data_IF_129506716638
#
_entry.id   IF_129506716638
#
_cell.length_a   1.000
_cell.length_b   1.000
_cell.length_c   1.000
_cell.angle_alpha   90.00
_cell.angle_beta   90.00
_cell.angle_gamma   90.00
#
_symmetry.space_group_name_H-M   'P 1'
#
loop_
_entity.id
_entity.type
_entity.pdbx_description
1 polymer ?
#
# COMPACT_ATOMS: atom_id res chain seq x y z
N UNK A 1 -20.55 -22.75 -12.87
CA UNK A 1 -19.40 -21.64 -13.09
C UNK A 1 -19.86 -20.57 -11.66
N UNK A 2 -19.27 -20.59 -10.37
CA UNK A 2 -19.49 -20.33 -9.37
C UNK A 2 -19.02 -18.61 -9.22
N UNK A 3 -20.16 -18.19 -8.64
CA UNK A 3 -19.25 -16.95 -8.37
C UNK A 3 -18.42 -16.78 -7.13
N UNK A 4 -17.33 -16.79 -7.74
CA UNK A 4 -16.00 -16.47 -7.15
C UNK A 4 -16.50 -15.31 -6.19
N UNK A 5 -16.69 -15.69 -4.70
CA UNK A 5 -17.11 -14.78 -3.46
C UNK A 5 -16.45 -13.44 -3.59
N UNK A 6 -17.26 -12.57 -3.82
CA UNK A 6 -17.13 -11.18 -4.08
C UNK A 6 -16.20 -11.06 -3.00
N UNK A 7 -14.48 -10.83 -3.08
CA UNK A 7 -13.85 -10.83 -2.33
C UNK A 7 -13.72 -8.99 -1.59
N UNK A 8 -14.50 -8.86 -0.79
CA UNK A 8 -14.73 -7.14 -0.23
C UNK A 8 -13.43 -6.67 0.40
N UNK A 9 -12.54 -5.95 0.14
CA UNK A 9 -11.58 -5.34 0.57
C UNK A 9 -12.41 -4.42 1.96
N UNK A 10 -11.44 -4.25 3.41
CA UNK A 10 -11.72 -3.48 4.50
C UNK A 10 -10.63 -2.15 4.09
N UNK A 11 -10.41 -0.70 4.71
CA UNK A 11 -9.21 -0.44 4.20
C UNK A 11 -7.75 -1.32 4.81
N UNK A 12 -7.78 -2.12 6.16
CA UNK A 12 -6.85 -2.90 5.90
C UNK A 12 -6.86 -4.19 5.26
N UNK A 13 -7.80 -4.55 4.44
CA UNK A 13 -7.28 -5.62 3.48
C UNK A 13 -6.66 -4.78 2.28
N UNK A 14 -7.22 -3.80 2.03
CA UNK A 14 -6.83 -2.72 0.77
C UNK A 14 -4.98 -2.28 1.53
N UNK A 15 -4.72 -1.94 2.62
CA UNK A 15 -3.63 -1.99 2.71
C UNK A 15 -2.38 -3.03 3.36
N UNK A 16 -3.14 -3.96 3.57
CA UNK A 16 -2.46 -5.18 3.40
C UNK A 16 -1.78 -5.78 1.66
N UNK A 17 -2.90 -5.79 1.00
CA UNK A 17 -2.73 -6.22 -0.14
C UNK A 17 -2.07 -5.49 -0.86
N UNK A 18 -1.62 -4.00 -1.09
CA UNK A 18 -0.87 -3.03 -1.59
C UNK A 18 0.41 -2.64 -1.00
N UNK A 19 0.31 -3.14 0.52
CA UNK A 19 2.16 -3.62 0.93
C UNK A 19 2.72 -4.97 0.44
N UNK A 20 1.84 -6.01 0.13
CA UNK A 20 2.46 -6.90 -0.63
C UNK A 20 2.96 -6.81 -1.97
N UNK A 21 1.93 -6.00 -3.00
CA UNK A 21 2.53 -6.22 -4.34
C UNK A 21 3.85 -4.75 -4.06
N UNK A 22 3.77 -3.80 -3.44
CA UNK A 22 5.03 -2.91 -3.08
C UNK A 22 6.67 -3.76 -2.09
N UNK A 23 6.00 -4.93 -1.68
CA UNK A 23 7.04 -5.43 -1.23
C UNK A 23 7.78 -6.28 -2.32
N UNK A 24 7.02 -6.82 -3.08
CA UNK A 24 7.07 -7.97 -4.44
C UNK A 24 7.79 -6.87 -5.50
N UNK A 25 7.68 -5.76 -5.74
CA UNK A 25 8.49 -4.97 -6.05
C UNK A 25 9.40 -4.33 -5.87
N UNK A 26 9.89 -4.14 -4.49
CA UNK A 26 10.50 -3.49 -4.17
C UNK A 26 10.73 -2.19 -4.20
N UNK A 27 9.47 -1.59 -4.71
CA UNK A 27 8.99 -0.05 -5.33
C UNK A 27 7.44 -0.06 -4.52
N UNK A 28 7.58 1.57 -4.22
CA UNK A 28 5.90 2.02 -4.08
C UNK A 28 5.08 1.96 -5.10
N UNK A 29 3.86 1.99 -4.42
CA UNK A 29 2.79 2.41 -5.24
C UNK A 29 2.38 4.00 -5.29
N UNK A 30 1.74 4.36 -6.53
CA UNK A 30 1.06 5.83 -6.40
C UNK A 30 -0.57 5.35 -7.11
N UNK A 31 -0.94 6.05 -6.02
CA UNK A 31 -2.92 6.44 -6.17
C UNK A 31 -3.53 7.48 -6.92
N UNK A 32 -4.13 6.67 -8.13
CA UNK A 32 -4.97 7.74 -9.02
C UNK A 32 -6.68 7.62 -9.05
N UNK A 33 -6.83 8.50 -8.23
CA UNK A 33 -8.20 8.61 -7.81
C UNK A 33 -9.49 8.88 -9.14
N UNK A 34 -9.79 8.03 -9.58
CA UNK A 34 -11.14 8.49 -10.93
C UNK A 34 -12.39 8.50 -10.19
N UNK A 35 -12.41 10.03 -10.06
CA UNK A 35 -13.99 10.13 -9.47
C UNK A 35 -15.01 10.43 -10.17
N UNK A 36 -14.74 10.25 -11.23
CA UNK A 36 -16.28 9.94 -12.64
C UNK A 36 -16.63 8.06 -12.14
N UNK A 37 -15.63 7.43 -12.28
CA UNK A 37 -16.03 5.76 -12.14
C UNK A 37 -15.71 5.45 -10.50
N UNK A 38 -15.86 6.08 -9.36
CA UNK A 38 -16.10 5.88 -8.01
C UNK A 38 -14.60 4.32 -7.94
N UNK A 39 -13.46 4.72 -8.36
CA UNK A 39 -12.37 3.56 -8.61
C UNK A 39 -11.14 4.99 -8.55
N UNK A 40 -10.60 3.31 -7.93
CA UNK A 40 -8.73 3.87 -7.16
C UNK A 40 -7.83 2.94 -8.13
N UNK A 41 -7.27 3.65 -8.56
CA UNK A 41 -5.89 2.82 -9.67
C UNK A 41 -4.54 3.09 -8.75
N UNK A 42 -4.44 1.89 -8.35
CA UNK A 42 -2.72 1.94 -7.70
C UNK A 42 -1.80 1.47 -9.12
N UNK A 43 -0.90 2.35 -8.81
CA UNK A 43 0.59 1.38 -9.91
C UNK A 43 1.60 1.84 -9.48
N UNK A 44 2.38 1.05 -9.73
CA UNK A 44 4.04 0.61 -9.68
C UNK A 44 4.30 2.08 -10.36
N UNK A 45 5.50 2.80 -8.81
CA UNK A 45 5.61 4.21 -9.52
C UNK A 45 6.79 3.92 -10.31
N UNK A 46 7.68 3.17 -10.31
CA UNK A 46 8.53 2.74 -11.57
C UNK A 46 8.24 3.17 -12.80
N UNK A 47 9.26 4.05 -13.45
CA UNK A 47 8.96 4.35 -15.07
C UNK A 47 8.51 3.40 -15.80
N UNK A 48 7.13 3.32 -16.33
CA UNK A 48 6.74 2.55 -17.56
C UNK A 48 6.58 1.12 -16.56
N UNK A 49 6.70 1.22 -15.66
CA UNK A 49 6.01 -0.47 -15.38
C UNK A 49 4.52 -0.76 -15.06
N UNK A 50 4.30 -2.21 -15.77
CA UNK A 50 3.31 -2.00 -16.31
C UNK A 50 1.95 -2.75 -14.90
N UNK A 51 3.05 -2.71 -13.70
CA UNK A 51 2.08 -3.38 -12.64
C UNK A 51 1.28 -2.21 -11.89
N UNK A 52 -0.21 -2.91 -11.87
CA UNK A 52 -1.13 -2.13 -10.99
C UNK A 52 -2.44 -2.91 -10.93
N UNK A 53 -3.08 -1.98 -9.64
CA UNK A 53 -4.39 -2.43 -9.12
C UNK A 53 -5.27 -1.64 -9.49
N UNK A 54 -6.77 -2.14 -9.88
CA UNK A 54 -7.52 -1.21 -9.63
C UNK A 54 -9.24 -1.55 -8.67
N UNK A 55 -9.16 -0.97 -8.14
CA UNK A 55 -10.21 -1.34 -6.50
C UNK A 55 -11.33 -0.09 -6.97
N UNK A 56 -12.68 -0.79 -6.96
CA UNK A 56 -13.91 -0.29 -6.96
C UNK A 56 -14.20 0.50 -5.41
N UNK A 57 -14.76 1.48 -5.18
CA UNK A 57 -15.11 1.88 -3.75
C UNK A 57 -16.80 1.96 -4.02
N UNK A 58 -16.86 0.42 -2.74
CA UNK A 58 -18.18 0.39 -2.81
C UNK A 58 -18.93 0.76 -1.99
N UNK A 59 -18.74 1.27 -0.91
CA UNK A 59 -19.23 2.55 0.70
C UNK A 59 -17.82 3.27 1.26
N UNK A 60 -17.87 3.53 2.23
CA UNK A 60 -17.12 3.99 2.97
C UNK A 60 -16.03 2.65 3.75
N UNK A 61 -14.92 3.17 3.13
CA UNK A 61 -13.57 1.56 3.94
C UNK A 61 -13.95 0.73 2.89
N UNK A 62 -14.88 0.49 2.11
CA UNK A 62 -15.34 -0.95 1.29
C UNK A 62 -14.93 -0.67 0.39
N UNK A 63 -13.94 -1.65 -0.46
CA UNK A 63 -13.38 -1.79 -1.69
C UNK A 63 -13.42 -3.10 -2.33
N UNK A 64 -13.73 -2.95 -3.81
CA UNK A 64 -13.96 -4.65 -4.12
C UNK A 64 -12.30 -4.52 -4.99
N UNK A 65 -11.53 -5.56 -5.22
CA UNK A 65 -10.51 -5.62 -6.70
C UNK A 65 -11.38 -5.39 -7.89
N UNK A 66 -11.02 -4.86 -8.21
CA UNK A 66 -11.76 -5.28 -10.60
C UNK A 66 -10.38 -6.04 -11.06
N UNK A 67 -9.39 -5.26 -10.71
CA UNK A 67 -8.41 -5.97 -11.71
C UNK A 67 -7.05 -5.73 -10.74
N UNK A 68 -6.23 -6.76 -11.22
CA UNK A 68 -4.64 -7.05 -11.06
C UNK A 68 -3.39 -7.10 -12.37
N UNK A 69 -2.81 -6.47 -12.50
CA UNK A 69 -1.44 -6.66 -13.27
C UNK A 69 -0.28 -6.75 -12.28
N UNK A 70 0.21 -7.88 -12.25
CA UNK A 70 1.42 -8.04 -11.03
C UNK A 70 2.66 -8.05 -11.88
N UNK A 71 2.75 -8.05 -12.95
CA UNK A 71 3.81 -8.20 -13.85
C UNK A 71 5.01 -6.65 -13.59
N UNK A 72 6.39 -7.13 -12.96
CA UNK A 72 7.23 -6.04 -13.41
C UNK A 72 8.18 -6.07 -14.56
N UNK A 73 8.71 -5.45 -14.78
CA UNK A 73 9.47 -4.95 -16.03
C UNK A 73 11.01 -4.55 -15.32
N UNK A 74 11.41 -4.57 -14.03
CA UNK A 74 12.31 -3.80 -13.73
C UNK A 74 13.17 -4.50 -12.32
N UNK A 75 14.14 -3.90 -11.69
CA UNK A 75 14.77 -4.55 -10.50
C UNK A 75 14.44 -3.40 -9.63
N UNK A 76 14.98 -3.99 -8.49
CA UNK A 76 14.75 -2.76 -7.72
C UNK A 76 16.05 -1.78 -7.84
N UNK A 77 15.06 -0.47 -7.27
CA UNK A 77 15.72 0.38 -7.54
C UNK A 77 17.48 0.72 -7.01
N UNK A 78 18.12 1.22 -7.37
CA UNK A 78 19.55 1.81 -7.03
C UNK A 78 19.65 3.02 -5.50
N UNK A 79 18.35 3.56 -5.94
CA UNK A 79 17.85 4.66 -4.80
C UNK A 79 16.78 4.36 -4.45
N UNK A 80 16.95 4.08 -3.21
CA UNK A 80 15.75 3.73 -2.43
C UNK A 80 15.20 4.38 -1.50
N UNK A 81 15.99 5.85 -1.58
CA UNK A 81 16.12 7.24 -0.46
C UNK A 81 14.47 8.03 -0.80
N UNK A 82 13.72 7.82 -1.64
CA UNK A 82 13.17 8.74 -1.73
C UNK A 82 11.27 8.54 -2.45
N UNK A 83 10.80 7.15 -1.77
CA UNK A 83 9.28 7.35 -2.34
C UNK A 83 8.89 6.36 -1.26
N UNK A 84 7.82 7.16 -1.02
CA UNK A 84 6.87 6.42 0.60
C UNK A 84 5.94 5.51 -0.10
N UNK A 85 5.76 4.83 0.77
CA UNK A 85 4.53 3.42 0.58
C UNK A 85 2.90 4.33 1.16
N UNK A 86 2.36 4.45 0.26
CA UNK A 86 0.64 5.11 0.39
C UNK A 86 0.05 4.21 1.25
N UNK A 87 -0.15 3.01 1.31
CA UNK A 87 -0.79 1.88 1.86
C UNK A 87 -0.32 2.21 3.59
N UNK A 88 1.14 1.78 3.85
CA UNK A 88 1.60 2.22 4.68
C UNK A 88 0.73 3.96 5.55
N UNK A 89 1.06 4.93 5.06
CA UNK A 89 0.79 5.92 5.28
C UNK A 89 -0.99 5.74 5.51
N UNK A 90 -1.80 5.12 4.92
CA UNK A 90 -3.29 5.43 4.70
C UNK A 90 -3.50 4.65 6.01
N UNK A 91 -3.17 3.01 6.58
CA UNK A 91 -3.31 2.42 7.34
C UNK A 91 -2.78 3.46 8.68
N UNK A 92 -1.64 4.35 8.81
CA UNK A 92 -1.42 5.09 9.69
C UNK A 92 -2.53 6.13 10.61
N UNK A 93 -2.71 6.96 8.71
CA UNK A 93 -4.32 7.89 8.97
C UNK A 93 -5.36 7.57 9.81
N UNK A 94 -5.46 6.14 8.90
CA UNK A 94 -7.11 5.56 9.51
C UNK A 94 -6.60 5.26 11.39
N UNK A 95 -5.70 4.62 11.53
CA UNK A 95 -6.16 3.86 12.66
C UNK A 95 -5.71 4.96 13.97
N UNK A 96 -4.30 5.77 13.83
CA UNK A 96 -3.92 6.72 14.73
C UNK A 96 -3.84 8.13 14.87
N UNK A 97 -4.60 9.01 15.71
CA UNK A 97 -4.64 10.42 15.47
C UNK A 97 -3.55 11.20 16.78
N UNK A 98 -2.50 10.78 16.59
CA UNK A 98 -1.26 11.58 16.99
C UNK A 98 -1.46 12.24 18.39
N UNK A 99 -0.71 11.61 19.32
CA UNK A 99 0.42 11.88 20.31
C UNK A 99 2.31 11.39 19.88
N UNK A 100 2.59 12.16 19.57
CA UNK A 100 3.83 11.85 19.60
C UNK A 100 4.60 10.37 20.21
N UNK A 101 4.61 10.48 21.31
CA UNK A 101 4.76 9.05 21.98
C UNK A 101 3.74 7.76 21.72
N UNK A 102 2.93 7.62 20.38
CA UNK A 102 2.40 6.85 20.76
C UNK A 102 2.57 6.55 18.96
N UNK A 103 3.43 7.07 18.25
CA UNK A 103 4.22 6.82 16.98
C UNK A 103 4.43 5.84 16.54
N UNK A 104 5.79 5.85 17.13
CA UNK A 104 6.76 4.41 17.39
C UNK A 104 5.48 3.24 17.41
N UNK A 105 4.65 3.18 18.69
CA UNK A 105 4.04 2.13 18.74
C UNK A 105 3.09 1.71 17.87
N UNK A 106 2.79 2.87 17.00
CA UNK A 106 1.74 2.60 15.79
C UNK A 106 2.40 1.94 14.91
N UNK A 107 3.70 2.54 14.65
CA UNK A 107 4.63 2.14 13.54
C UNK A 107 4.89 0.50 13.28
N UNK A 108 4.76 -0.20 14.84
CA UNK A 108 5.43 -1.42 15.47
C UNK A 108 3.96 -2.15 14.47
N UNK A 109 2.89 -1.66 14.90
CA UNK A 109 1.77 -2.25 15.10
C UNK A 109 1.43 -2.68 13.61
N UNK A 110 2.45 -1.16 12.81
CA UNK A 110 1.83 -1.18 11.34
C UNK A 110 2.25 -2.56 10.98
N UNK A 111 4.11 -2.39 11.28
CA UNK A 111 4.24 -3.39 10.39
C UNK A 111 3.88 -4.69 10.73
N UNK A 112 3.41 -4.90 11.60
CA UNK A 112 2.77 -6.36 12.33
C UNK A 112 1.43 -6.98 11.66
N UNK A 113 0.76 -5.61 11.51
CA UNK A 113 -1.06 -5.39 10.96
C UNK A 113 -0.76 -5.85 9.56
N UNK A 114 0.31 -5.09 8.88
CA UNK A 114 0.63 -5.25 7.20
C UNK A 114 1.15 -6.36 7.04
N UNK A 115 1.97 -7.20 8.20
CA UNK A 115 2.82 -8.18 7.70
C UNK A 115 4.26 -7.67 6.56
N UNK A 116 4.66 -6.44 7.11
CA UNK A 116 5.81 -6.02 6.89
C UNK A 116 6.54 -7.06 7.57
N UNK A 117 7.69 -7.53 6.56
CA UNK A 117 9.08 -7.92 7.82
C UNK A 117 9.93 -7.13 8.40
N UNK A 118 10.00 -7.78 9.65
CA UNK A 118 10.87 -6.58 10.88
C UNK A 118 11.95 -7.32 10.58
N UNK A 119 12.63 -8.43 10.00
CA UNK A 119 13.88 -8.82 10.05
C UNK A 119 14.05 -9.36 8.53
N UNK A 120 14.56 -8.88 8.21
CA UNK A 120 15.42 -9.51 6.79
C UNK A 120 15.94 -8.39 6.27
N UNK A 121 17.31 -8.97 5.24
CA UNK A 121 17.76 -7.93 4.09
C UNK A 121 17.45 -6.78 3.34
N UNK A 122 15.85 -6.80 3.44
CA UNK A 122 15.51 -5.71 2.80
C UNK A 122 14.14 -5.17 2.81
N UNK A 123 13.89 -5.17 3.96
CA UNK A 123 12.73 -3.87 4.47
C UNK A 123 12.91 -2.50 3.43
N UNK A 124 12.27 -2.67 2.10
CA UNK A 124 12.15 -1.43 1.43
C UNK A 124 12.48 -0.18 2.13
N UNK A 125 13.27 0.77 1.89
CA UNK A 125 13.71 2.36 2.59
C UNK A 125 12.21 2.83 2.60
N UNK A 126 11.24 2.59 2.03
CA UNK A 126 9.68 3.59 2.06
C UNK A 126 8.98 3.20 3.14
N UNK A 127 9.22 2.12 4.00
CA UNK A 127 9.21 1.78 5.36
C UNK A 127 9.82 2.31 6.42
N UNK A 128 10.84 3.05 5.72
CA UNK A 128 11.67 3.25 7.07
C UNK A 128 11.46 4.67 6.88
N UNK A 129 10.26 5.49 6.81
CA UNK A 129 10.45 6.80 6.97
C UNK A 129 10.15 7.20 8.25
N UNK A 130 10.99 8.40 8.34
CA UNK A 130 11.24 9.33 9.38
C UNK A 130 9.45 9.62 10.04
N UNK A 131 9.40 9.78 11.37
CA UNK A 131 8.24 9.96 11.67
C UNK A 131 7.64 11.36 11.28
N UNK A 132 8.62 12.06 11.12
CA UNK A 132 7.97 13.07 11.07
C UNK A 132 7.78 13.91 9.09
N UNK A 133 7.81 12.48 7.99
CA UNK A 133 7.19 12.39 6.73
C UNK A 133 6.16 12.62 6.86
N UNK A 134 5.44 11.95 7.79
CA UNK A 134 3.72 11.43 7.74
C UNK A 134 3.00 13.29 8.09
N UNK A 135 3.13 13.88 6.95
CA UNK A 135 2.43 15.19 7.57
C UNK A 135 0.73 14.76 6.65
#
# INVERSE_FOLDING_TARGET
>A
MELEEETIFTVMDLCKFGVKQEIQAQYGYGERVRKERSQISFHCKYPKCPAHFNVAILDQNKYKLIKIVEEHDHSAPNDKSQYSSVFYRKYLEHYFQTDDNQRAIAQLNAFKDLEIPLTGPSIPEMYAQKPRAIK
#
